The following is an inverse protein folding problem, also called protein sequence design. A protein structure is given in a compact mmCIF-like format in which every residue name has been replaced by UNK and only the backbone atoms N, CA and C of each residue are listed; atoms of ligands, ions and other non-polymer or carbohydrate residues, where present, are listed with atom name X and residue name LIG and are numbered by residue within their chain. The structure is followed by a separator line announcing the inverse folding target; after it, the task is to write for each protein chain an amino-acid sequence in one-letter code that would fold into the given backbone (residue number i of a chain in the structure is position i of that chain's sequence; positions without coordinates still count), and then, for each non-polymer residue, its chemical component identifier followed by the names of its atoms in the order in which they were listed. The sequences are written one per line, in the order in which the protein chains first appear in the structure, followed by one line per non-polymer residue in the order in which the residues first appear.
data_IF_288118067323
#
_entry.id   IF_288118067323
#
_cell.length_a   1.000
_cell.length_b   1.000
_cell.length_c   1.000
_cell.angle_alpha   90.00
_cell.angle_beta   90.00
_cell.angle_gamma   90.00
#
_symmetry.space_group_name_H-M   'P 1'
#
loop_
_entity.id
_entity.type
_entity.pdbx_description
1 polymer ?
#
# COMPACT_ATOMS: atom_id res chain seq x y z
N UNK A 1 -26.03 8.38 62.93
CA UNK A 1 -27.44 9.46 62.96
C UNK A 1 -27.15 9.98 62.02
N UNK A 2 -27.86 10.38 60.88
CA UNK A 2 -28.25 11.15 59.91
C UNK A 2 -27.43 11.72 59.46
N UNK A 3 -27.13 11.40 58.15
CA UNK A 3 -26.80 12.32 56.69
C UNK A 3 -26.90 13.61 56.45
N UNK A 4 -25.86 14.83 56.60
CA UNK A 4 -25.91 15.80 55.80
C UNK A 4 -26.22 15.30 54.03
N UNK A 5 -27.35 15.68 53.32
CA UNK A 5 -27.55 15.51 52.32
C UNK A 5 -26.69 16.54 51.77
N UNK A 6 -25.60 16.83 50.98
CA UNK A 6 -25.27 17.62 49.81
C UNK A 6 -26.33 17.83 49.13
N UNK A 7 -27.12 19.12 49.15
CA UNK A 7 -27.35 19.40 48.32
C UNK A 7 -27.11 19.69 46.81
N UNK A 8 -26.41 18.89 45.99
CA UNK A 8 -26.26 19.28 44.69
C UNK A 8 -26.65 20.13 43.80
N UNK A 9 -26.20 21.75 43.58
CA UNK A 9 -26.74 22.81 43.23
C UNK A 9 -26.55 22.17 41.61
N UNK A 10 -27.86 21.67 41.10
CA UNK A 10 -28.67 21.25 39.96
C UNK A 10 -28.59 22.46 38.96
N UNK A 11 -27.21 22.68 37.96
CA UNK A 11 -27.52 23.64 37.15
C UNK A 11 -28.79 23.53 36.47
N UNK A 12 -29.39 25.03 36.55
CA UNK A 12 -30.97 25.61 36.22
C UNK A 12 -31.07 25.04 34.73
N UNK A 13 -31.39 24.02 34.59
CA UNK A 13 -31.57 23.62 33.09
C UNK A 13 -32.45 24.58 32.39
N UNK A 14 -33.52 25.19 32.53
CA UNK A 14 -34.59 25.71 31.95
C UNK A 14 -35.35 27.26 33.24
N UNK A 15 -34.27 28.18 32.66
CA UNK A 15 -35.26 29.29 33.55
C UNK A 15 -36.08 29.75 32.87
N UNK A 16 -37.19 31.00 33.50
CA UNK A 16 -38.47 31.07 33.30
C UNK A 16 -38.70 31.86 31.81
N UNK A 17 -39.16 31.05 30.95
CA UNK A 17 -39.39 31.61 29.40
C UNK A 17 -38.88 30.41 28.58
N UNK A 18 -37.80 29.79 29.34
CA UNK A 18 -37.31 28.77 27.98
C UNK A 18 -38.07 27.52 26.95
N UNK A 19 -39.43 27.49 28.17
CA UNK A 19 -40.52 26.19 27.39
C UNK A 19 -41.28 27.19 26.78
N UNK A 20 -41.81 26.63 25.35
CA UNK A 20 -43.08 27.24 24.73
C UNK A 20 -44.03 25.96 25.25
N UNK A 21 -45.38 27.38 24.85
CA UNK A 21 -46.94 27.12 25.58
C UNK A 21 -46.86 25.82 25.47
N UNK A 22 -46.85 24.88 24.64
CA UNK A 22 -47.17 23.72 23.93
C UNK A 22 -45.75 22.80 24.47
N UNK A 23 -44.69 23.31 25.25
CA UNK A 23 -43.81 22.36 25.81
C UNK A 23 -44.07 22.40 27.38
N UNK A 24 -44.55 23.38 27.78
CA UNK A 24 -44.86 23.77 29.01
C UNK A 24 -46.12 22.57 29.62
N UNK A 25 -47.13 22.55 28.37
CA UNK A 25 -47.97 21.56 28.60
C UNK A 25 -48.13 20.07 28.53
N UNK A 26 -47.05 19.66 27.39
CA UNK A 26 -46.53 18.36 27.15
C UNK A 26 -45.92 17.97 28.59
N UNK A 27 -44.61 18.43 29.28
CA UNK A 27 -44.16 18.18 30.41
C UNK A 27 -45.50 18.36 31.42
N UNK A 28 -45.99 19.14 31.28
CA UNK A 28 -47.21 19.16 32.70
C UNK A 28 -48.18 18.30 32.71
N UNK A 29 -48.82 17.46 31.13
CA UNK A 29 -49.44 16.48 31.36
C UNK A 29 -48.48 15.02 31.70
N UNK A 30 -46.92 15.05 31.62
CA UNK A 30 -46.17 13.85 31.63
C UNK A 30 -45.76 13.80 32.88
N UNK A 31 -46.10 14.92 33.49
CA UNK A 31 -45.63 14.79 35.32
C UNK A 31 -47.03 14.24 35.60
N UNK A 32 -48.15 15.02 35.56
CA UNK A 32 -49.27 14.32 36.01
C UNK A 32 -49.68 12.85 35.71
N UNK A 33 -49.02 12.72 34.40
CA UNK A 33 -49.61 11.12 34.40
C UNK A 33 -48.58 10.19 34.82
N UNK A 34 -47.51 10.49 35.43
CA UNK A 34 -46.25 9.88 36.32
C UNK A 34 -46.96 9.82 37.56
N UNK A 35 -46.94 10.89 37.97
CA UNK A 35 -47.33 11.79 39.57
C UNK A 35 -49.06 11.70 40.21
N UNK A 36 -49.34 11.70 39.36
CA UNK A 36 -50.91 12.05 39.26
C UNK A 36 -51.04 13.38 39.68
N UNK A 37 -52.53 13.42 39.65
CA UNK A 37 -52.69 15.53 40.04
C UNK A 37 -52.14 15.90 41.36
N UNK A 38 -52.70 15.36 42.48
CA UNK A 38 -52.47 15.58 44.04
C UNK A 38 -51.22 15.64 44.18
N UNK A 39 -49.73 15.00 43.99
CA UNK A 39 -48.25 14.79 43.97
C UNK A 39 -47.74 16.11 42.87
N UNK A 40 -48.38 16.36 42.03
CA UNK A 40 -48.16 17.08 40.61
C UNK A 40 -48.10 18.50 41.34
N UNK A 41 -49.41 18.57 41.91
CA UNK A 41 -49.67 20.29 42.43
C UNK A 41 -49.00 20.29 43.35
N UNK A 42 -48.40 19.72 44.13
CA UNK A 42 -47.64 19.67 45.60
C UNK A 42 -45.95 20.15 45.22
N UNK A 43 -45.59 19.09 44.05
CA UNK A 43 -44.40 19.59 43.47
C UNK A 43 -44.31 21.20 42.43
N UNK A 44 -45.41 21.66 42.01
CA UNK A 44 -45.36 22.32 41.60
C UNK A 44 -45.30 23.56 42.08
N UNK A 45 -46.33 23.41 43.02
CA UNK A 45 -47.31 24.65 44.67
C UNK A 45 -47.65 25.39 43.86
N UNK A 46 -48.72 24.64 42.74
CA UNK A 46 -50.22 25.48 42.42
C UNK A 46 -51.27 24.84 42.67
N UNK A 47 -52.40 25.29 42.35
CA UNK A 47 -53.90 25.09 43.14
C UNK A 47 -54.42 23.53 42.36
N UNK A 48 -54.81 22.86 42.90
CA UNK A 48 -55.57 21.69 41.89
C UNK A 48 -56.33 22.40 40.95
N UNK A 49 -57.30 23.64 41.15
CA UNK A 49 -58.07 24.60 39.68
C UNK A 49 -57.29 25.09 38.98
N UNK A 50 -56.10 25.32 39.28
CA UNK A 50 -55.01 26.10 38.49
C UNK A 50 -54.52 25.13 37.78
N UNK A 51 -54.25 24.05 38.05
CA UNK A 51 -53.72 22.41 37.43
C UNK A 51 -54.53 22.02 36.35
N UNK A 52 -55.94 21.88 36.24
CA UNK A 52 -57.34 21.37 35.98
C UNK A 52 -57.12 22.97 34.60
N UNK A 53 -57.33 24.28 34.86
CA UNK A 53 -57.19 25.21 33.99
C UNK A 53 -56.37 25.14 33.34
N UNK A 54 -55.30 24.61 33.19
CA UNK A 54 -54.00 24.95 32.51
C UNK A 54 -53.96 23.47 31.78
N UNK A 55 -54.71 22.22 32.36
CA UNK A 55 -54.18 21.17 31.17
C UNK A 55 -55.59 21.32 30.52
N UNK A 56 -56.41 21.71 30.64
CA UNK A 56 -57.26 22.43 29.83
C UNK A 56 -57.64 23.73 29.08
N UNK A 57 -56.50 23.96 28.80
CA UNK A 57 -56.16 25.45 28.07
C UNK A 57 -57.33 26.43 28.50
N UNK A 58 -57.99 26.37 29.53
CA UNK A 58 -58.38 27.34 29.69
C UNK A 58 -57.47 29.05 30.45
N UNK A 59 -56.55 28.47 30.82
CA UNK A 59 -55.22 29.23 31.16
C UNK A 59 -54.23 28.85 31.19
N UNK A 60 -53.27 30.00 30.67
CA UNK A 60 -51.83 29.27 29.84
C UNK A 60 -50.66 29.41 31.66
N UNK A 61 -50.02 28.59 30.93
CA UNK A 61 -48.95 27.95 32.48
C UNK A 61 -47.95 28.61 32.49
N UNK A 62 -47.82 29.58 33.40
CA UNK A 62 -46.86 30.82 33.88
C UNK A 62 -45.18 30.63 34.09
N UNK A 63 -44.83 31.47 32.69
CA UNK A 63 -43.11 30.57 32.87
C UNK A 63 -42.30 30.69 33.93
N UNK A 64 -42.84 30.91 35.20
CA UNK A 64 -42.36 31.08 36.36
C UNK A 64 -42.26 29.59 36.99
N UNK A 65 -42.92 29.09 36.23
CA UNK A 65 -43.07 27.19 36.79
C UNK A 65 -41.88 26.45 35.62
N UNK A 66 -41.80 26.97 34.64
CA UNK A 66 -40.21 26.29 33.66
C UNK A 66 -39.16 25.74 34.77
N UNK A 67 -39.02 26.54 35.39
CA UNK A 67 -37.88 25.53 36.62
C UNK A 67 -38.01 24.25 36.99
N UNK A 68 -39.09 24.54 37.67
CA UNK A 68 -40.22 23.56 38.67
C UNK A 68 -40.47 22.17 37.80
N UNK A 69 -41.19 22.73 36.83
CA UNK A 69 -41.76 21.85 35.60
C UNK A 69 -40.09 20.43 34.92
N UNK A 70 -38.75 21.66 34.75
CA UNK A 70 -37.66 20.79 34.49
C UNK A 70 -37.33 19.94 35.18
N UNK A 71 -37.24 20.20 36.40
CA UNK A 71 -36.12 19.62 37.52
C UNK A 71 -37.09 18.50 38.25
N UNK A 72 -38.25 18.12 37.61
CA UNK A 72 -38.76 16.68 37.78
C UNK A 72 -38.35 15.97 36.32
N UNK A 73 -38.19 16.25 35.23
CA UNK A 73 -37.44 14.86 34.57
C UNK A 73 -35.79 15.36 34.17
N UNK A 74 -35.43 13.74 33.53
CA UNK A 74 -33.76 13.58 32.96
C UNK A 74 -33.27 14.26 32.18
N UNK A 75 -32.30 14.29 32.28
CA UNK A 75 -31.69 15.09 31.28
C UNK A 75 -32.07 14.41 29.46
N UNK A 76 -32.08 12.68 29.44
CA UNK A 76 -32.88 12.69 27.85
C UNK A 76 -34.27 12.79 28.15
N UNK A 77 -35.14 12.96 28.96
CA UNK A 77 -36.76 13.30 28.67
C UNK A 77 -36.54 14.91 28.48
N UNK A 78 -36.10 15.54 29.14
CA UNK A 78 -35.70 17.09 28.87
C UNK A 78 -35.03 17.43 26.70
N UNK A 79 -34.70 16.12 26.71
CA UNK A 79 -33.98 15.92 24.96
C UNK A 79 -34.50 15.87 24.09
N UNK A 80 -36.28 14.38 24.96
CA UNK A 80 -37.13 14.54 23.84
C UNK A 80 -38.32 15.78 23.69
N UNK A 81 -38.11 16.48 24.33
CA UNK A 81 -38.88 17.93 24.49
C UNK A 81 -38.31 19.18 24.13
N UNK A 82 -37.50 19.35 24.24
CA UNK A 82 -36.46 20.32 23.91
C UNK A 82 -35.70 20.58 22.80
N UNK A 83 -36.17 21.62 21.74
CA UNK A 83 -35.60 21.90 20.31
C UNK A 83 -33.80 21.86 20.56
N UNK A 84 -32.74 21.72 19.79
CA UNK A 84 -31.42 21.82 20.34
C UNK A 84 -30.75 23.20 20.84
N UNK A 85 -31.51 24.14 19.80
CA UNK A 85 -31.54 25.40 19.95
C UNK A 85 -31.80 26.71 21.06
N UNK A 86 -32.82 25.73 21.79
CA UNK A 86 -33.57 26.06 23.02
C UNK A 86 -32.31 25.25 24.43
N UNK A 87 -31.62 24.49 23.78
CA UNK A 87 -30.51 24.02 25.05
C UNK A 87 -29.57 24.51 24.94
N UNK A 88 -28.87 25.17 23.89
CA UNK A 88 -28.00 26.16 23.03
C UNK A 88 -27.72 26.99 23.83
N UNK A 89 -29.18 27.81 24.00
CA UNK A 89 -30.00 29.19 24.69
C UNK A 89 -30.06 28.93 26.33
N UNK A 90 -30.69 28.11 27.12
CA UNK A 90 -30.33 28.02 28.55
C UNK A 90 -29.09 27.69 28.70
N UNK A 91 -28.16 26.91 28.11
CA UNK A 91 -26.75 27.15 28.33
C UNK A 91 -25.63 27.94 27.68
N UNK A 92 -26.85 28.91 27.33
CA UNK A 92 -25.49 30.25 27.50
C UNK A 92 -24.61 30.23 25.99
N UNK A 93 -24.60 28.62 25.25
CA UNK A 93 -23.83 28.98 24.08
C UNK A 93 -24.46 29.96 22.95
N UNK A 94 -25.59 30.07 22.77
CA UNK A 94 -26.44 31.07 22.01
C UNK A 94 -27.40 32.02 22.28
N UNK A 95 -27.20 33.56 22.33
CA UNK A 95 -27.92 34.46 23.15
C UNK A 95 -28.09 34.74 21.85
N UNK A 96 -29.37 36.06 21.73
CA UNK A 96 -30.20 36.75 20.59
C UNK A 96 -29.67 35.79 19.36
N UNK A 97 -29.82 34.74 19.09
CA UNK A 97 -29.06 33.57 17.69
C UNK A 97 -27.48 34.02 17.18
N UNK A 98 -27.37 35.07 18.40
CA UNK A 98 -25.43 34.84 18.22
C UNK A 98 -24.67 33.78 18.80
N UNK A 99 -24.14 33.10 18.03
CA UNK A 99 -22.75 32.07 19.15
C UNK A 99 -22.35 32.58 19.98
N UNK A 100 -21.83 32.35 21.44
CA UNK A 100 -20.73 32.69 22.14
C UNK A 100 -19.91 31.93 21.42
N UNK A 101 -19.08 32.07 20.52
CA UNK A 101 -17.95 31.51 20.25
C UNK A 101 -16.96 30.83 21.41
N UNK A 102 -16.02 31.79 22.46
CA UNK A 102 -15.42 31.54 23.41
C UNK A 102 -16.13 30.56 24.24
N UNK A 103 -17.05 30.48 24.87
CA UNK A 103 -17.78 28.99 25.46
C UNK A 103 -17.91 28.29 24.69
N UNK A 104 -18.23 27.99 23.82
CA UNK A 104 -18.64 27.03 22.33
C UNK A 104 -17.22 26.34 22.35
N UNK A 105 -16.20 27.07 21.98
CA UNK A 105 -14.70 26.68 22.55
C UNK A 105 -14.22 25.72 23.47
N UNK A 106 -14.70 26.37 24.76
CA UNK A 106 -14.15 25.95 26.13
C UNK A 106 -15.02 24.59 26.37
N UNK A 107 -16.30 24.32 25.76
CA UNK A 107 -17.18 23.43 26.06
C UNK A 107 -16.89 22.02 24.59
N UNK A 108 -16.19 22.88 23.57
CA UNK A 108 -15.66 21.72 22.56
C UNK A 108 -13.95 20.76 23.28
N UNK A 109 -13.39 21.61 23.93
CA UNK A 109 -12.18 21.52 24.71
C UNK A 109 -12.20 20.05 25.77
N UNK A 110 -13.49 20.62 26.54
CA UNK A 110 -13.60 20.13 27.71
C UNK A 110 -14.12 18.50 27.29
N UNK A 111 -14.94 18.28 25.94
CA UNK A 111 -15.64 17.57 26.12
C UNK A 111 -14.58 16.62 24.76
N UNK A 112 -13.78 17.04 24.26
CA UNK A 112 -12.14 16.25 23.61
C UNK A 112 -11.36 15.89 24.64
N UNK A 113 -11.23 16.09 26.10
CA UNK A 113 -10.78 15.36 26.94
C UNK A 113 -11.18 14.14 27.33
N UNK A 114 -12.87 13.90 27.27
CA UNK A 114 -13.41 12.70 27.34
C UNK A 114 -13.19 12.23 26.06
N UNK A 115 -12.75 10.56 26.60
CA UNK A 115 -12.61 9.62 25.02
C UNK A 115 -14.08 9.49 24.17
N UNK A 116 -15.08 9.13 24.90
CA UNK A 116 -16.49 8.88 24.56
C UNK A 116 -16.91 9.76 23.36
N UNK A 117 -16.82 11.29 24.29
CA UNK A 117 -17.80 12.43 23.78
C UNK A 117 -16.56 13.10 22.82
N UNK A 118 -15.32 12.64 22.34
CA UNK A 118 -14.01 12.96 21.24
C UNK A 118 -14.75 11.52 20.10
N UNK A 119 -15.27 10.35 20.48
CA UNK A 119 -15.28 9.66 19.10
C UNK A 119 -17.22 10.18 18.77
N UNK A 120 -17.40 10.41 19.66
CA UNK A 120 -19.36 10.66 18.83
C UNK A 120 -18.98 11.98 18.22
N UNK A 121 -17.90 13.38 18.71
CA UNK A 121 -17.98 14.24 17.78
C UNK A 121 -17.21 13.97 16.75
N UNK A 122 -16.01 13.27 16.21
CA UNK A 122 -15.28 13.36 15.68
C UNK A 122 -15.95 12.09 14.28
N UNK A 123 -16.71 11.19 14.82
CA UNK A 123 -17.39 10.47 13.99
C UNK A 123 -18.87 11.13 13.50
N UNK A 124 -19.88 12.13 14.37
CA UNK A 124 -20.16 12.85 13.72
C UNK A 124 -19.48 14.18 12.83
N UNK A 125 -18.68 15.03 12.81
CA UNK A 125 -17.68 15.64 11.98
C UNK A 125 -17.29 14.83 10.82
N UNK A 126 -16.69 13.70 10.74
CA UNK A 126 -17.16 13.01 9.22
C UNK A 126 -17.66 12.66 8.69
N UNK A 127 -19.04 12.58 9.13
CA UNK A 127 -19.84 12.15 8.68
C UNK A 127 -20.78 12.94 7.73
N UNK A 128 -20.96 14.27 8.30
CA UNK A 128 -21.69 15.65 8.13
C UNK A 128 -20.85 16.42 6.98
N UNK A 129 -19.55 17.06 7.34
CA UNK A 129 -18.93 18.19 7.19
C UNK A 129 -17.72 17.05 6.36
N UNK A 130 -17.50 16.00 5.66
CA UNK A 130 -16.86 15.41 4.94
C UNK A 130 -16.23 15.98 3.76
N UNK A 131 -17.00 16.65 3.32
CA UNK A 131 -16.70 17.42 1.99
C UNK A 131 -15.95 18.82 2.42
N UNK A 132 -16.35 19.28 3.15
CA UNK A 132 -15.80 20.69 4.02
C UNK A 132 -14.44 20.42 5.01
N UNK A 133 -14.55 19.66 5.45
CA UNK A 133 -13.40 18.89 5.98
C UNK A 133 -12.43 18.68 4.72
N UNK A 134 -12.89 17.92 3.58
CA UNK A 134 -12.02 18.02 2.62
C UNK A 134 -11.22 19.20 2.50
N UNK A 135 -12.00 19.84 1.84
CA UNK A 135 -11.35 21.08 1.46
C UNK A 135 -10.60 22.07 2.10
N UNK A 136 -11.04 21.92 3.77
CA UNK A 136 -10.37 22.83 4.38
C UNK A 136 -8.66 22.04 4.44
N UNK A 137 -9.14 20.92 4.37
CA UNK A 137 -7.63 19.87 4.20
C UNK A 137 -7.15 19.90 3.22
N UNK A 138 -7.45 20.05 2.14
CA UNK A 138 -7.02 20.58 0.62
C UNK A 138 -5.92 22.00 0.86
N UNK A 139 -6.76 22.93 1.45
CA UNK A 139 -5.95 24.17 1.31
C UNK A 139 -4.75 24.10 2.36
N UNK A 140 -4.39 23.34 3.26
CA UNK A 140 -3.41 23.40 3.81
C UNK A 140 -2.08 22.57 2.95
N UNK A 141 -2.33 21.81 1.81
CA UNK A 141 -1.82 21.17 1.04
C UNK A 141 -0.31 22.55 0.15
N UNK A 142 0.76 22.49 0.02
CA UNK A 142 1.57 23.87 -0.86
C UNK A 142 0.91 23.64 -2.32
N UNK A 143 0.55 24.48 -2.86
CA UNK A 143 0.04 24.64 -4.64
C UNK A 143 1.56 24.43 -5.53
N UNK A 144 2.23 23.14 -5.15
CA UNK A 144 3.57 23.17 -5.91
C UNK A 144 3.53 22.22 -7.04
N UNK A 145 3.24 22.97 -8.24
CA UNK A 145 3.70 22.75 -9.56
C UNK A 145 4.61 21.52 -9.50
N UNK A 146 4.08 20.14 -10.17
CA UNK A 146 5.28 19.52 -10.45
C UNK A 146 6.10 19.57 -11.61
N UNK A 147 7.18 19.68 -11.11
CA UNK A 147 8.29 19.22 -12.53
C UNK A 147 8.97 18.97 -12.58
N UNK A 148 9.62 17.95 -13.43
CA UNK A 148 10.93 17.10 -13.36
C UNK A 148 12.09 17.91 -13.62
N UNK A 149 13.09 18.10 -12.36
CA UNK A 149 14.16 18.64 -12.37
C UNK A 149 15.56 17.98 -12.24
N UNK A 150 16.37 18.64 -12.80
CA UNK A 150 18.06 17.84 -12.77
C UNK A 150 17.89 17.31 -11.38
N UNK A 151 17.55 17.99 -10.36
CA UNK A 151 17.78 17.69 -9.35
C UNK A 151 17.26 16.53 -8.58
N UNK A 152 15.63 16.13 -8.52
CA UNK A 152 15.20 15.28 -8.77
C UNK A 152 15.95 13.85 -9.61
N UNK A 153 16.21 13.91 -10.83
CA UNK A 153 16.87 13.21 -11.72
C UNK A 153 18.30 12.30 -10.70
N UNK A 154 19.30 13.65 -9.96
CA UNK A 154 20.42 13.26 -9.09
C UNK A 154 19.79 12.37 -8.21
N UNK A 155 18.45 13.02 -7.62
CA UNK A 155 18.57 12.31 -6.26
C UNK A 155 17.95 10.76 -6.38
N UNK A 156 17.39 10.62 -7.29
CA UNK A 156 17.01 8.77 -7.83
C UNK A 156 17.96 8.57 -7.96
N UNK A 157 19.46 8.69 -9.03
CA UNK A 157 20.09 7.61 -9.55
C UNK A 157 21.26 7.77 -8.08
N UNK A 158 21.10 8.66 -7.22
CA UNK A 158 22.57 8.81 -6.33
C UNK A 158 22.23 9.03 -5.06
N UNK A 159 21.39 9.91 -4.63
CA UNK A 159 21.11 9.97 -3.28
C UNK A 159 20.02 8.93 -2.86
N UNK A 160 19.10 9.09 -3.41
CA UNK A 160 18.19 7.45 -2.74
C UNK A 160 19.06 6.44 -2.01
N UNK A 161 18.43 5.94 -1.20
CA UNK A 161 18.84 4.83 -0.33
C UNK A 161 19.03 3.56 -1.21
N UNK A 162 17.88 3.56 -2.54
CA UNK A 162 18.35 2.43 -3.34
C UNK A 162 18.16 2.97 -4.82
N UNK A 163 19.16 3.62 -5.49
CA UNK A 163 19.18 4.41 -6.76
C UNK A 163 19.02 3.25 -7.87
N UNK A 164 18.02 3.96 -9.09
CA UNK A 164 17.32 3.56 -9.77
C UNK A 164 18.03 2.76 -10.81
N UNK A 165 18.19 2.25 -11.88
CA UNK A 165 18.77 1.98 -13.13
C UNK A 165 18.49 3.07 -14.51
N UNK A 166 19.28 3.56 -14.83
CA UNK A 166 19.33 4.26 -16.19
C UNK A 166 17.96 3.91 -16.87
N UNK A 167 18.06 2.88 -17.32
CA UNK A 167 16.45 2.11 -17.94
C UNK A 167 15.20 2.54 -16.83
N UNK A 168 15.46 2.38 -15.57
CA UNK A 168 14.11 2.83 -14.42
C UNK A 168 13.84 4.70 -14.91
N UNK A 169 14.85 5.07 -14.73
CA UNK A 169 14.82 6.49 -14.61
C UNK A 169 13.99 6.81 -16.28
N UNK A 170 14.95 6.48 -17.07
CA UNK A 170 13.79 6.55 -18.28
C UNK A 170 12.24 6.34 -18.71
N UNK A 171 11.77 5.02 -18.18
CA UNK A 171 10.49 4.55 -17.44
C UNK A 171 9.72 5.79 -16.90
N UNK A 172 10.30 6.08 -15.61
CA UNK A 172 9.57 7.12 -14.90
C UNK A 172 9.14 8.69 -15.41
N UNK A 173 10.61 9.07 -16.58
CA UNK A 173 10.61 9.82 -17.05
C UNK A 173 9.54 10.56 -18.30
N UNK A 174 9.17 9.18 -18.66
CA UNK A 174 8.20 8.95 -19.74
C UNK A 174 7.06 8.81 -19.22
N UNK A 175 6.75 7.99 -18.05
CA UNK A 175 5.01 8.11 -17.22
C UNK A 175 5.26 9.74 -16.33
N UNK A 176 5.97 10.33 -16.32
CA UNK A 176 6.23 11.85 -15.72
C UNK A 176 5.46 12.91 -16.22
N UNK A 177 5.77 12.59 -17.83
CA UNK A 177 6.16 14.14 -19.21
C UNK A 177 4.87 14.06 -19.53
N UNK A 178 4.07 12.21 -19.34
CA UNK A 178 2.79 12.02 -19.69
C UNK A 178 1.57 12.64 -18.67
N UNK A 179 1.56 11.46 -17.64
CA UNK A 179 1.09 11.85 -16.24
C UNK A 179 0.90 12.91 -15.22
N UNK A 180 2.12 13.73 -15.04
CA UNK A 180 2.31 14.17 -13.61
C UNK A 180 2.94 15.60 -14.19
N UNK A 181 3.52 15.68 -15.16
CA UNK A 181 4.35 17.26 -15.26
C UNK A 181 3.44 18.55 -15.95
N UNK A 182 3.61 19.55 -14.91
CA UNK A 182 3.02 20.58 -15.03
C UNK A 182 1.66 20.24 -13.71
N UNK A 183 0.91 19.31 -13.43
CA UNK A 183 0.07 19.30 -12.70
C UNK A 183 0.21 20.09 -11.52
N UNK A 184 -0.34 20.33 -10.60
CA UNK A 184 -0.33 21.16 -9.49
C UNK A 184 -0.58 20.17 -8.20
N UNK A 185 0.76 19.70 -6.99
CA UNK A 185 -0.19 19.22 -5.82
C UNK A 185 -1.74 19.63 -4.77
N UNK A 186 -2.41 19.09 -5.42
CA UNK A 186 -3.50 19.40 -4.72
C UNK A 186 -5.15 18.75 -4.65
N UNK A 187 -5.75 18.71 -4.63
CA UNK A 187 -7.00 17.45 -4.34
C UNK A 187 -7.22 17.10 -5.11
N UNK A 188 -7.73 17.61 -6.22
CA UNK A 188 -7.63 17.07 -8.10
C UNK A 188 -6.22 16.06 -8.51
N UNK A 189 -5.48 16.18 -7.83
CA UNK A 189 -4.37 15.37 -8.49
C UNK A 189 -4.68 13.80 -7.12
N UNK A 190 -4.73 14.19 -6.20
CA UNK A 190 -4.52 12.78 -5.39
C UNK A 190 -6.32 12.44 -5.57
N UNK A 191 -7.00 13.34 -5.80
CA UNK A 191 -8.21 11.83 -6.14
C UNK A 191 -8.00 11.28 -7.29
N UNK A 192 -7.31 11.90 -8.22
CA UNK A 192 -6.69 10.90 -9.72
C UNK A 192 -6.03 9.70 -9.56
N UNK A 193 -5.13 10.12 -8.32
CA UNK A 193 -3.93 9.22 -7.92
C UNK A 193 -4.21 7.89 -6.95
N UNK A 194 -5.90 8.43 -6.15
CA UNK A 194 -6.41 7.79 -5.69
C UNK A 194 -7.37 5.95 -6.31
N UNK A 195 -7.81 6.56 -8.08
CA UNK A 195 -7.90 5.68 -8.77
C UNK A 195 -6.88 4.65 -9.35
N UNK A 196 -7.92 3.68 -9.97
CA UNK A 196 -7.03 2.69 -10.85
C UNK A 196 -6.68 2.92 -12.12
N UNK A 197 -7.07 4.10 -12.29
CA UNK A 197 -6.40 4.78 -13.61
C UNK A 197 -6.94 6.31 -13.77
N UNK A 198 -5.74 7.05 -14.21
CA UNK A 198 -6.18 8.55 -14.06
C UNK A 198 -6.10 8.88 -16.12
N UNK A 199 -6.63 10.00 -15.85
CA UNK A 199 -5.97 10.89 -17.14
C UNK A 199 -5.06 11.68 -17.53
N UNK A 200 -3.87 11.30 -18.11
CA UNK A 200 -3.39 11.76 -19.18
C UNK A 200 -2.98 12.77 -19.46
N UNK A 201 -2.15 13.73 -20.28
CA UNK A 201 -1.68 14.59 -21.11
C UNK A 201 -2.26 14.01 -22.85
N UNK A 202 -1.85 12.87 -22.69
CA UNK A 202 -2.32 12.67 -23.79
C UNK A 202 -3.56 11.82 -24.32
N UNK A 203 -4.87 12.25 -23.68
CA UNK A 203 -5.58 12.50 -23.45
C UNK A 203 -6.20 10.57 -23.26
N UNK A 204 -5.60 9.38 -22.27
CA UNK A 204 -5.86 8.25 -22.48
C UNK A 204 -5.93 8.36 -20.81
N UNK A 205 -6.41 6.99 -20.19
CA UNK A 205 -6.68 6.56 -19.40
C UNK A 205 -5.33 6.25 -18.95
N UNK A 206 -4.59 5.90 -18.01
CA UNK A 206 -3.33 5.06 -17.70
C UNK A 206 -3.52 4.57 -16.64
N UNK A 207 -3.07 3.36 -16.00
CA UNK A 207 -3.11 3.11 -14.70
C UNK A 207 -2.02 3.50 -13.84
N UNK A 208 -2.60 3.85 -12.59
CA UNK A 208 -2.43 4.86 -11.58
C UNK A 208 -0.98 3.98 -10.61
N UNK A 209 -0.80 2.56 -10.81
CA UNK A 209 0.13 2.19 -10.14
C UNK A 209 1.35 2.24 -10.53
N UNK A 210 1.76 3.00 -11.87
CA UNK A 210 3.62 3.32 -11.80
C UNK A 210 3.59 4.94 -11.34
N UNK A 211 2.22 5.36 -11.58
CA UNK A 211 2.62 7.07 -11.91
C UNK A 211 2.44 7.60 -9.60
N UNK A 212 1.45 6.68 -8.85
CA UNK A 212 1.98 6.74 -7.74
C UNK A 212 3.20 6.48 -7.38
N UNK A 213 4.19 5.78 -7.61
CA UNK A 213 5.42 5.33 -7.14
C UNK A 213 6.64 6.36 -7.13
N UNK A 214 6.50 6.53 -8.77
CA UNK A 214 6.86 8.03 -9.26
C UNK A 214 6.52 9.32 -8.26
N UNK A 215 5.21 9.55 -8.11
CA UNK A 215 4.64 10.52 -7.57
C UNK A 215 4.80 10.82 -6.23
N UNK A 216 5.28 9.22 -4.95
CA UNK A 216 5.90 9.16 -4.02
C UNK A 216 7.41 9.63 -3.90
N UNK A 217 7.84 8.98 -4.95
CA UNK A 217 9.29 9.79 -5.06
C UNK A 217 9.94 10.94 -5.01
N UNK A 218 8.48 11.56 -5.83
CA UNK A 218 8.71 13.11 -6.02
C UNK A 218 8.64 13.84 -4.61
N UNK A 219 7.67 13.17 -4.16
CA UNK A 219 7.17 13.68 -2.48
C UNK A 219 8.10 13.85 -1.41
N UNK A 220 9.12 12.54 -1.51
CA UNK A 220 9.97 12.45 -0.80
C UNK A 220 11.28 13.18 -0.92
N UNK A 221 11.25 13.36 -2.73
CA UNK A 221 12.91 14.56 -2.89
C UNK A 221 12.29 15.85 -2.26
N UNK A 222 11.17 16.38 -2.42
CA UNK A 222 10.54 18.00 -1.90
C UNK A 222 10.45 17.97 -0.68
N UNK A 223 10.21 16.82 0.43
CA UNK A 223 10.94 16.52 1.98
C UNK A 223 11.98 16.70 2.13
N UNK A 224 13.20 16.24 1.67
CA UNK A 224 14.72 15.83 1.26
C UNK A 224 15.33 17.52 0.70
N UNK A 225 14.34 18.02 -0.23
CA UNK A 225 14.56 19.51 -0.17
C UNK A 225 14.14 20.59 0.65
N UNK A 226 13.30 20.59 1.58
CA UNK A 226 12.59 21.01 2.49
C UNK A 226 11.28 21.91 2.54
N UNK A 227 11.01 21.91 1.00
CA UNK A 227 9.61 22.31 0.36
C UNK A 227 8.49 21.76 1.05
N UNK A 228 8.33 20.46 1.63
CA UNK A 228 7.22 20.16 2.51
C UNK A 228 7.32 19.67 3.81
N UNK A 229 6.61 20.58 4.45
CA UNK A 229 6.74 20.00 6.29
C UNK A 229 6.82 18.37 6.63
N UNK A 230 6.69 17.76 7.72
CA UNK A 230 6.58 16.89 7.68
C UNK A 230 5.51 15.82 8.15
N UNK A 231 4.37 17.22 8.31
CA UNK A 231 2.93 16.48 8.60
C UNK A 231 2.36 16.33 7.09
N UNK A 232 2.65 17.05 6.36
CA UNK A 232 2.29 17.27 5.08
C UNK A 232 3.14 16.31 4.20
N UNK A 233 4.19 16.07 4.65
CA UNK A 233 4.73 14.54 3.82
C UNK A 233 4.09 13.14 4.28
N UNK A 234 3.49 12.91 5.45
CA UNK A 234 3.25 11.96 5.96
C UNK A 234 2.27 11.44 5.49
N UNK A 235 1.07 12.75 5.55
CA UNK A 235 -0.25 12.48 5.17
C UNK A 235 -0.32 12.35 3.48
N UNK A 236 0.40 13.08 2.78
CA UNK A 236 0.45 12.48 1.32
C UNK A 236 1.19 10.81 1.01
N UNK A 237 2.27 10.46 1.67
CA UNK A 237 1.97 9.20 1.47
C UNK A 237 1.28 8.07 2.24
N UNK A 238 0.34 8.82 3.18
CA UNK A 238 -0.90 7.91 3.85
C UNK A 238 -1.97 7.74 2.75
N UNK A 239 -2.15 9.44 2.14
CA UNK A 239 -3.29 8.88 1.33
C UNK A 239 -3.12 8.33 -0.27
N UNK A 240 -1.66 8.16 -0.70
CA UNK A 240 -0.95 8.12 -1.91
C UNK A 240 -0.48 6.69 -1.53
N UNK A 241 -1.36 5.44 -1.62
CA UNK A 241 -0.49 4.18 -1.73
C UNK A 241 0.42 3.94 -2.80
N UNK A 242 1.79 3.12 -2.17
CA UNK A 242 2.52 2.67 -3.28
C UNK A 242 2.03 1.70 -3.97
N UNK A 243 2.79 1.31 -5.02
CA UNK A 243 2.09 0.10 -6.00
C UNK A 243 1.83 -0.97 -5.53
N UNK A 244 0.95 -1.32 -4.99
CA UNK A 244 0.12 -2.97 -4.55
C UNK A 244 0.40 -3.50 -5.46
N UNK A 245 1.04 -4.80 -5.34
CA UNK A 245 1.15 -5.68 -6.36
C UNK A 245 0.27 -6.89 -5.77
N UNK A 246 -1.11 -6.85 -6.49
CA UNK A 246 -2.15 -7.73 -6.08
C UNK A 246 -1.54 -8.82 -6.39
N UNK A 247 -1.43 -9.90 -5.41
CA UNK A 247 -1.03 -11.55 -5.29
C UNK A 247 -1.93 -12.11 -6.05
N UNK A 248 -2.62 -11.73 -7.54
CA UNK A 248 -3.19 -12.63 -7.87
C UNK A 248 -2.32 -13.69 -8.88
N UNK A 249 -2.78 -14.81 -9.00
CA UNK A 249 -2.02 -15.76 -9.28
C UNK A 249 -2.45 -16.10 -10.78
N UNK A 250 -2.15 -15.21 -11.26
CA UNK A 250 -2.07 -14.77 -12.82
C UNK A 250 -0.77 -15.63 -13.65
N UNK A 251 -0.62 -16.81 -14.01
CA UNK A 251 0.53 -17.48 -13.98
C UNK A 251 -0.54 -18.16 -15.43
N UNK A 252 -0.12 -17.97 -17.20
CA UNK A 252 -0.74 -19.08 -17.83
C UNK A 252 0.25 -19.91 -17.13
N UNK A 253 -0.49 -21.32 -17.60
CA UNK A 253 -0.44 -22.57 -17.51
C UNK A 253 0.58 -23.19 -18.41
N UNK A 254 2.19 -23.36 -18.13
CA UNK A 254 3.52 -23.71 -18.77
C UNK A 254 3.41 -25.49 -18.73
N UNK A 255 2.86 -25.66 -20.12
CA UNK A 255 3.15 -27.33 -20.35
C UNK A 255 4.20 -27.66 -20.84
N UNK A 256 5.05 -28.71 -20.59
CA UNK A 256 6.09 -29.29 -20.87
C UNK A 256 6.23 -29.19 -21.93
N UNK A 257 5.21 -29.54 -23.32
CA UNK A 257 5.23 -29.95 -24.46
C UNK A 257 5.53 -28.88 -25.07
N UNK A 258 4.67 -27.61 -24.68
CA UNK A 258 5.12 -25.97 -24.81
C UNK A 258 6.55 -25.68 -25.03
N UNK A 259 7.29 -26.17 -23.88
CA UNK A 259 8.90 -25.96 -23.80
C UNK A 259 9.55 -26.61 -24.78
N UNK A 260 8.97 -28.23 -24.68
CA UNK A 260 9.85 -29.36 -26.07
C UNK A 260 9.92 -28.81 -27.09
N UNK A 261 8.54 -28.32 -27.50
CA UNK A 261 8.40 -27.74 -29.01
C UNK A 261 9.19 -26.34 -29.02
N UNK A 262 9.42 -25.65 -28.36
CA UNK A 262 10.25 -24.51 -28.08
C UNK A 262 11.64 -24.19 -28.17
N UNK A 263 12.16 -25.55 -27.65
CA UNK A 263 13.67 -25.76 -27.61
C UNK A 263 13.82 -26.72 -29.01
N UNK A 264 13.24 -27.74 -29.44
CA UNK A 264 13.48 -27.90 -30.88
C UNK A 264 13.32 -26.90 -31.69
N UNK A 265 12.48 -25.98 -32.19
CA UNK A 265 12.20 -24.70 -32.80
C UNK A 265 13.20 -24.25 -32.43
N UNK A 266 13.47 -23.96 -31.81
CA UNK A 266 15.33 -22.84 -31.58
C UNK A 266 16.44 -23.68 -31.91
N UNK A 267 16.83 -25.44 -31.54
CA UNK A 267 17.58 -25.64 -32.03
C UNK A 267 17.62 -25.82 -33.44
N UNK A 268 16.93 -25.86 -34.15
CA UNK A 268 16.94 -26.11 -35.61
C UNK A 268 16.81 -24.67 -36.74
N UNK A 269 16.59 -23.68 -35.94
CA UNK A 269 16.65 -22.45 -36.36
C UNK A 269 17.43 -21.38 -35.78
N UNK A 270 17.62 -21.53 -34.63
CA UNK A 270 18.46 -20.48 -33.78
C UNK A 270 19.48 -20.99 -32.73
N UNK A 271 20.44 -21.91 -33.15
CA UNK A 271 21.15 -22.38 -31.98
C UNK A 271 21.61 -21.77 -31.21
N UNK A 272 21.91 -20.21 -31.21
CA UNK A 272 22.38 -18.96 -30.68
C UNK A 272 21.32 -18.65 -29.39
N UNK A 273 20.22 -19.00 -29.76
CA UNK A 273 19.17 -18.53 -28.56
C UNK A 273 18.97 -19.98 -28.14
N UNK A 274 18.66 -20.89 -28.56
CA UNK A 274 18.41 -22.37 -28.08
C UNK A 274 19.61 -22.53 -26.57
N UNK A 275 21.06 -22.20 -27.07
CA UNK A 275 21.79 -22.14 -26.07
C UNK A 275 21.32 -21.16 -24.93
N UNK A 276 21.24 -19.92 -25.03
CA UNK A 276 20.54 -19.20 -23.97
C UNK A 276 19.17 -19.78 -23.20
N UNK A 277 18.25 -20.05 -23.56
CA UNK A 277 16.74 -20.59 -23.45
C UNK A 277 17.64 -22.06 -22.46
N UNK A 278 18.95 -22.78 -23.01
CA UNK A 278 18.97 -23.85 -22.13
C UNK A 278 19.72 -23.82 -20.55
N UNK A 279 20.54 -22.99 -21.04
CA UNK A 279 21.57 -21.97 -19.73
C UNK A 279 20.60 -21.30 -18.67
N UNK A 280 19.12 -20.85 -19.15
CA UNK A 280 17.89 -20.42 -18.31
C UNK A 280 17.11 -21.80 -17.14
N UNK A 281 17.32 -22.43 -18.32
CA UNK A 281 16.77 -24.03 -17.74
C UNK A 281 17.54 -24.38 -16.35
N UNK A 282 18.20 -24.40 -17.07
CA UNK A 282 19.71 -25.39 -16.29
C UNK A 282 20.18 -24.48 -15.07
N UNK A 283 20.40 -23.26 -15.28
CA UNK A 283 20.30 -22.38 -14.10
C UNK A 283 19.90 -21.52 -13.18
N UNK A 284 18.67 -21.46 -14.05
CA UNK A 284 17.49 -20.61 -13.13
C UNK A 284 17.63 -19.03 -13.12
N UNK A 285 19.07 -19.23 -14.07
CA UNK A 285 19.75 -17.47 -14.30
C UNK A 285 18.52 -16.56 -15.34
N UNK A 286 18.23 -15.39 -14.64
CA UNK A 286 17.55 -14.44 -15.29
C UNK A 286 18.03 -13.99 -16.85
N UNK A 287 17.43 -14.06 -17.88
CA UNK A 287 17.72 -14.21 -19.00
C UNK A 287 18.26 -12.96 -19.48
N UNK A 288 18.03 -11.50 -18.65
CA UNK A 288 19.63 -10.85 -18.66
C UNK A 288 20.86 -10.99 -18.75
N UNK A 289 21.44 -11.87 -17.45
CA UNK A 289 21.60 -12.26 -16.55
C UNK A 289 22.48 -13.05 -17.58
N UNK A 290 21.99 -14.35 -18.13
CA UNK A 290 22.61 -15.21 -19.39
C UNK A 290 22.80 -14.27 -20.34
N UNK A 291 22.70 -13.49 -20.89
CA UNK A 291 23.08 -12.96 -22.28
C UNK A 291 23.89 -11.63 -21.82
N UNK A 292 23.91 -11.08 -20.60
CA UNK A 292 24.78 -10.06 -20.52
C UNK A 292 26.66 -11.53 -20.06
N UNK A 293 26.28 -11.93 -19.37
CA UNK A 293 27.53 -13.08 -19.21
C UNK A 293 27.93 -13.76 -20.69
N UNK A 294 27.19 -14.11 -21.60
CA UNK A 294 27.70 -14.56 -22.36
C UNK A 294 28.70 -13.45 -23.56
N UNK A 295 27.95 -12.15 -23.77
CA UNK A 295 29.05 -10.69 -23.89
C UNK A 295 30.17 -10.54 -23.18
N UNK A 296 30.09 -11.10 -22.16
CA UNK A 296 31.17 -10.32 -21.63
C UNK A 296 32.22 -12.02 -20.93
N UNK A 297 32.12 -12.89 -22.04
CA UNK A 297 32.74 -14.26 -21.19
C UNK A 297 34.35 -13.91 -20.76
N UNK A 298 34.28 -14.12 -19.73
CA UNK A 298 35.69 -14.08 -19.57
C UNK A 298 36.00 -15.34 -18.42
N UNK A 299 36.24 -16.77 -18.70
CA UNK A 299 36.15 -17.75 -18.00
C UNK A 299 37.28 -17.89 -17.31
N UNK A 300 38.47 -17.94 -17.41
CA UNK A 300 39.78 -17.87 -17.04
C UNK A 300 39.99 -16.82 -15.98
N UNK A 301 39.12 -15.44 -15.56
CA UNK A 301 39.08 -14.36 -14.82
C UNK A 301 39.18 -15.12 -13.63
N UNK A 302 40.34 -14.41 -12.62
CA UNK A 302 39.33 -14.70 -11.34
C UNK A 302 39.46 -13.29 -10.40
N UNK A 303 38.48 -12.98 -9.69
CA UNK A 303 38.16 -12.01 -8.66
C UNK A 303 37.55 -12.58 -7.42
N UNK A 304 38.18 -11.11 -6.68
CA UNK A 304 38.05 -11.07 -5.40
C UNK A 304 36.75 -11.05 -4.69
N UNK A 305 36.59 -11.31 -3.96
CA UNK A 305 35.10 -11.35 -3.33
C UNK A 305 35.02 -10.69 -1.88
N UNK A 306 34.99 -9.48 -1.52
CA UNK A 306 35.17 -8.78 -0.60
C UNK A 306 33.94 -9.70 0.73
N UNK A 307 33.40 -9.85 0.80
CA UNK A 307 32.47 -10.91 1.84
C UNK A 307 32.83 -12.05 2.05
N UNK A 308 33.41 -12.75 1.24
CA UNK A 308 33.79 -14.23 1.63
C UNK A 308 35.72 -14.16 1.24
N UNK A 309 36.04 -13.06 1.20
CA UNK A 309 37.28 -12.75 1.67
C UNK A 309 38.53 -13.51 0.66
N UNK A 310 38.18 -13.85 0.08
CA UNK A 310 38.49 -14.93 -1.11
C UNK A 310 38.40 -14.93 -2.01
N UNK A 311 39.28 -15.08 -3.25
CA UNK A 311 39.27 -15.07 -4.39
C UNK A 311 38.60 -16.16 -5.34
N UNK A 312 37.97 -16.26 -5.94
CA UNK A 312 37.08 -16.67 -7.07
C UNK A 312 36.96 -16.86 -8.60
N UNK A 313 37.49 -17.71 -9.02
CA UNK A 313 37.47 -18.39 -10.62
C UNK A 313 36.19 -17.98 -10.99
N UNK A 314 36.43 -17.43 -12.25
CA UNK A 314 35.23 -16.97 -12.99
C UNK A 314 34.50 -18.47 -13.30
N UNK A 315 35.09 -19.22 -13.97
CA UNK A 315 34.46 -20.30 -14.58
C UNK A 315 35.17 -21.48 -13.58
N UNK A 316 34.79 -22.32 -12.70
CA UNK A 316 34.95 -23.68 -12.08
C UNK A 316 34.20 -24.54 -12.94
N UNK A 317 34.65 -25.75 -13.35
CA UNK A 317 34.28 -27.01 -14.35
C UNK A 317 34.70 -28.20 -12.81
N UNK A 318 33.66 -28.71 -12.74
CA UNK A 318 33.89 -30.31 -11.98
C UNK A 318 33.51 -31.82 -13.17
N UNK A 319 33.17 -32.71 -13.25
CA UNK A 319 33.31 -33.73 -14.08
C UNK A 319 31.60 -33.48 -14.88
N UNK A 320 30.27 -33.50 -14.36
CA UNK A 320 29.83 -33.34 -14.78
C UNK A 320 29.03 -31.62 -15.25
N UNK A 321 29.40 -31.11 -14.65
CA UNK A 321 29.15 -29.60 -14.87
C UNK A 321 30.15 -28.48 -14.73
N UNK A 322 29.60 -27.29 -14.88
CA UNK A 322 30.16 -25.92 -14.52
C UNK A 322 29.52 -25.25 -13.84
N UNK A 323 29.94 -23.92 -13.12
CA UNK A 323 29.41 -23.12 -12.58
C UNK A 323 30.37 -21.66 -13.22
N UNK A 324 29.43 -21.28 -13.42
CA UNK A 324 30.12 -19.11 -13.74
C UNK A 324 29.72 -18.08 -13.15
N UNK A 325 30.77 -17.69 -12.04
CA UNK A 325 30.46 -17.03 -11.01
C UNK A 325 29.98 -15.41 -11.69
N UNK A 326 29.00 -14.56 -11.21
CA UNK A 326 28.15 -13.76 -11.83
C UNK A 326 28.65 -12.54 -11.39
N UNK A 327 28.93 -12.39 -10.10
CA UNK A 327 28.87 -11.34 -9.20
C UNK A 327 27.77 -10.17 -9.32
N UNK A 328 26.83 -11.30 -8.84
CA UNK A 328 25.57 -10.18 -8.90
C UNK A 328 24.76 -10.83 -7.82
N UNK A 329 25.39 -11.10 -6.77
CA UNK A 329 24.72 -11.68 -4.88
C UNK A 329 23.78 -9.77 -4.55
N UNK A 330 24.40 -9.27 -4.68
CA UNK A 330 23.96 -7.75 -4.07
C UNK A 330 23.28 -6.78 -5.23
N UNK A 331 23.04 -7.27 -6.29
CA UNK A 331 21.83 -6.49 -6.97
C UNK A 331 20.66 -7.05 -6.14
N UNK A 332 19.54 -5.82 -6.85
CA UNK A 332 18.17 -6.03 -6.47
C UNK A 332 17.68 -7.53 -6.77
N UNK A 333 18.29 -8.08 -8.02
CA UNK A 333 18.03 -9.86 -8.65
C UNK A 333 19.00 -10.27 -8.36
N UNK A 334 19.30 -10.43 -6.87
CA UNK A 334 20.81 -11.70 -6.99
C UNK A 334 20.90 -12.54 -7.88
N UNK A 335 21.70 -13.33 -8.23
CA UNK A 335 22.48 -14.86 -8.97
C UNK A 335 24.04 -14.32 -8.60
N UNK A 336 24.42 -15.07 -8.03
CA UNK A 336 25.63 -15.50 -7.78
C UNK A 336 26.29 -16.72 -8.45
N UNK A 337 25.97 -17.58 -9.15
CA UNK A 337 26.37 -18.61 -10.17
C UNK A 337 25.30 -18.84 -11.27
N UNK A 338 25.90 -18.51 -12.19
CA UNK A 338 24.89 -19.73 -13.39
C UNK A 338 25.70 -21.32 -13.63
N UNK A 339 25.25 -21.96 -13.19
CA UNK A 339 25.46 -23.36 -13.50
C UNK A 339 24.97 -24.10 -14.68
N UNK A 340 25.43 -24.63 -15.11
CA UNK A 340 25.37 -25.64 -16.46
C UNK A 340 26.25 -27.23 -16.94
N UNK A 341 25.53 -27.98 -17.38
CA UNK A 341 26.32 -29.11 -17.78
C UNK A 341 27.44 -29.15 -18.69
N UNK A 342 28.60 -29.47 -18.38
CA UNK A 342 30.20 -29.19 -18.97
C UNK A 342 29.56 -29.73 -20.43
N UNK A 343 29.00 -30.64 -21.23
CA UNK A 343 28.44 -30.62 -22.67
C UNK A 343 27.97 -29.28 -23.37
N UNK A 344 27.27 -28.15 -22.27
CA UNK A 344 27.74 -26.84 -23.01
C UNK A 344 28.61 -26.21 -22.81
N UNK A 345 29.45 -26.44 -22.60
CA UNK A 345 30.81 -25.45 -22.61
C UNK A 345 31.34 -25.18 -24.31
N UNK A 346 31.75 -26.14 -24.58
CA UNK A 346 31.35 -26.16 -25.78
C UNK A 346 30.72 -24.98 -26.82
N UNK A 347 29.65 -25.62 -26.83
CA UNK A 347 28.40 -24.97 -27.28
C UNK A 347 28.41 -23.29 -26.79
N UNK A 348 28.85 -22.59 -25.50
CA UNK A 348 29.20 -21.80 -25.34
C UNK A 348 30.08 -20.85 -25.92
N UNK A 349 31.69 -22.09 -25.93
CA UNK A 349 32.68 -21.13 -26.71
C UNK A 349 32.27 -21.16 -28.26
N UNK A 350 31.39 -21.77 -29.15
CA UNK A 350 30.98 -21.29 -30.42
C UNK A 350 30.34 -20.75 -30.43
N UNK A 351 29.07 -20.37 -29.86
CA UNK A 351 28.17 -18.78 -29.75
C UNK A 351 28.29 -17.82 -28.99
N UNK A 352 29.00 -17.73 -28.06
CA UNK A 352 29.56 -16.50 -27.39
C UNK A 352 29.64 -15.09 -27.79
N UNK A 353 30.34 -15.10 -28.83
CA UNK A 353 30.53 -13.83 -30.18
C UNK A 353 29.55 -13.70 -30.59
N UNK A 354 27.89 -13.90 -30.92
CA UNK A 354 27.33 -14.27 -32.14
C UNK A 354 25.66 -14.18 -31.42
N UNK A 355 26.43 -13.78 -29.55
CA UNK A 355 24.83 -13.88 -28.99
C UNK A 355 23.56 -12.73 -29.40
N UNK A 356 22.59 -12.97 -29.91
CA UNK A 356 22.12 -11.26 -30.26
C UNK A 356 21.55 -10.86 -29.08
N UNK A 357 21.19 -9.40 -29.37
CA UNK A 357 20.76 -8.46 -28.35
C UNK A 357 19.58 -9.15 -27.94
N UNK A 358 18.95 -8.10 -26.82
CA UNK A 358 17.62 -9.00 -26.05
C UNK A 358 16.78 -8.26 -26.97
N UNK A 359 16.69 -7.28 -27.73
CA UNK A 359 15.73 -7.02 -28.39
C UNK A 359 15.59 -7.76 -30.01
N UNK A 360 16.49 -8.26 -30.19
CA UNK A 360 16.79 -9.06 -31.25
C UNK A 360 16.25 -10.78 -31.05
N UNK A 361 16.09 -11.30 -29.81
CA UNK A 361 16.02 -12.44 -29.03
C UNK A 361 14.86 -12.29 -29.36
N UNK A 362 13.55 -11.36 -28.76
CA UNK A 362 12.02 -11.27 -28.34
C UNK A 362 11.51 -10.74 -29.85
N UNK A 363 12.28 -10.19 -30.43
CA UNK A 363 11.70 -10.04 -31.77
C UNK A 363 11.56 -11.29 -32.57
N UNK A 364 12.71 -11.95 -32.60
CA UNK A 364 12.94 -13.23 -33.08
C UNK A 364 12.27 -14.10 -32.69
N UNK A 365 12.58 -14.99 -31.75
CA UNK A 365 12.05 -15.81 -30.80
C UNK A 365 10.56 -15.84 -30.45
N UNK A 366 10.13 -14.40 -29.94
CA UNK A 366 8.77 -14.13 -29.51
C UNK A 366 7.75 -14.26 -30.34
N UNK A 367 8.31 -13.15 -31.23
CA UNK A 367 7.06 -12.71 -32.11
C UNK A 367 7.23 -13.03 -33.73
N UNK A 368 8.07 -13.74 -34.17
CA UNK A 368 8.58 -14.42 -35.35
C UNK A 368 8.25 -15.89 -35.75
N UNK A 369 8.88 -16.68 -34.27
CA UNK A 369 9.17 -17.81 -34.52
C UNK A 369 7.62 -18.74 -33.61
N UNK A 370 6.74 -17.83 -32.84
CA UNK A 370 5.97 -18.13 -32.35
C UNK A 370 6.40 -19.08 -30.69
N UNK A 371 7.68 -18.80 -30.50
CA UNK A 371 7.67 -19.70 -29.21
C UNK A 371 7.82 -19.05 -27.53
N UNK A 372 7.73 -20.11 -26.63
CA UNK A 372 7.42 -19.20 -25.08
C UNK A 372 8.74 -18.17 -25.18
N UNK A 373 8.08 -17.01 -24.39
CA UNK A 373 9.22 -16.22 -23.73
C UNK A 373 9.72 -16.83 -22.70
N UNK A 374 11.08 -15.72 -22.27
CA UNK A 374 12.16 -16.54 -21.59
C UNK A 374 11.47 -16.60 -20.35
N UNK A 375 10.85 -15.55 -20.01
CA UNK A 375 10.54 -15.33 -18.65
C UNK A 375 9.39 -17.06 -18.05
N UNK A 376 8.86 -17.63 -19.25
CA UNK A 376 8.47 -18.70 -18.78
C UNK A 376 8.97 -19.70 -19.46
N UNK A 377 10.31 -19.91 -19.92
CA UNK A 377 11.26 -21.24 -19.82
C UNK A 377 11.76 -20.88 -18.57
N UNK A 378 11.98 -20.06 -17.66
CA UNK A 378 13.13 -20.23 -16.27
C UNK A 378 12.38 -20.52 -15.19
N UNK A 379 10.65 -19.88 -15.51
CA UNK A 379 9.75 -20.64 -14.36
C UNK A 379 9.75 -21.66 -14.51
N UNK A 380 9.76 -22.29 -15.34
CA UNK A 380 9.80 -23.70 -15.92
C UNK A 380 10.78 -24.40 -15.30
N UNK A 381 12.28 -24.22 -15.68
CA UNK A 381 13.20 -24.52 -14.49
C UNK A 381 13.39 -24.28 -13.47
N UNK A 382 12.83 -23.41 -12.61
CA UNK A 382 12.85 -23.09 -11.34
C UNK A 382 11.98 -24.38 -10.98
N UNK A 383 10.71 -24.78 -11.48
CA UNK A 383 10.19 -25.57 -11.45
C UNK A 383 10.11 -27.03 -11.35
N UNK A 384 11.25 -27.38 -11.96
CA UNK A 384 12.09 -28.62 -12.31
C UNK A 384 13.27 -28.86 -11.44
N UNK A 385 13.88 -27.73 -10.46
CA UNK A 385 15.00 -27.41 -9.59
C UNK A 385 14.13 -27.82 -8.32
N UNK A 386 12.85 -27.12 -8.03
CA UNK A 386 12.66 -27.61 -6.87
C UNK A 386 11.40 -28.65 -6.59
N UNK A 387 11.67 -29.69 -8.36
CA UNK A 387 11.29 -30.83 -7.96
C UNK A 387 12.05 -32.33 -7.66
N UNK A 388 13.32 -31.67 -8.52
CA UNK A 388 14.67 -32.73 -8.35
C UNK A 388 15.51 -32.43 -7.09
N UNK A 389 15.58 -31.12 -6.48
CA UNK A 389 16.51 -30.69 -5.16
C UNK A 389 16.21 -30.24 -3.86
N UNK A 390 17.00 -30.34 -3.12
CA UNK A 390 16.67 -29.85 -1.68
C UNK A 390 16.28 -27.95 -1.50
N UNK A 391 15.42 -27.75 -0.97
CA UNK A 391 14.56 -26.26 -0.91
C UNK A 391 15.82 -25.24 -1.19
N UNK A 392 16.52 -25.31 0.45
CA UNK A 392 17.74 -24.32 0.28
C UNK A 392 18.94 -24.24 -0.68
N UNK A 393 19.17 -25.66 -1.59
CA UNK A 393 20.23 -25.98 -2.76
C UNK A 393 19.45 -24.79 -3.82
N UNK A 394 18.29 -25.53 -3.90
CA UNK A 394 17.94 -24.87 -5.46
C UNK A 394 17.60 -23.05 -5.00
N UNK A 395 17.32 -22.84 -3.86
CA UNK A 395 17.44 -21.09 -3.67
C UNK A 395 18.99 -20.59 -3.73
N UNK A 396 19.76 -21.48 -3.13
CA UNK A 396 20.74 -20.88 -3.48
C UNK A 396 21.49 -20.93 -4.74
N UNK A 397 21.28 -21.79 -5.70
CA UNK A 397 21.77 -21.91 -7.37
C UNK A 397 20.83 -20.43 -7.95
N UNK A 398 19.53 -20.29 -7.16
CA UNK A 398 18.78 -18.92 -7.57
C UNK A 398 19.13 -18.31 -7.26
N UNK A 399 20.15 -17.74 -6.26
CA UNK A 399 20.57 -16.55 -5.91
C UNK A 399 19.31 -15.91 -4.97
N UNK A 400 18.35 -16.87 -4.29
CA UNK A 400 16.94 -16.10 -3.12
C UNK A 400 17.65 -16.32 -1.47
N UNK A 401 18.93 -15.76 -1.15
CA UNK A 401 19.59 -15.25 -0.26
C UNK A 401 19.18 -15.58 1.26
N UNK A 402 18.32 -14.55 0.67
CA UNK A 402 16.93 -14.11 1.68
C UNK A 402 15.86 -14.69 2.15
N UNK A 403 15.48 -15.54 1.19
CA UNK A 403 15.08 -17.45 1.31
C UNK A 403 15.21 -18.55 2.18
N UNK A 404 16.61 -18.51 2.56
CA UNK A 404 17.37 -19.72 3.19
C UNK A 404 17.25 -19.49 4.47
N UNK A 405 17.41 -20.83 4.71
CA UNK A 405 17.08 -21.11 6.37
C UNK A 405 18.00 -20.60 7.60
N UNK A 406 18.21 -20.27 8.27
CA UNK A 406 19.03 -19.99 9.21
C UNK A 406 20.32 -20.69 9.24
N UNK A 407 20.11 -22.74 9.49
CA UNK A 407 21.31 -23.20 9.12
C UNK A 407 21.76 -23.35 7.80
N UNK A 408 21.22 -22.51 6.41
CA UNK A 408 21.89 -22.46 5.26
C UNK A 408 23.34 -21.40 5.27
N UNK A 409 23.40 -20.61 6.66
CA UNK A 409 23.83 -19.64 6.41
C UNK A 409 25.51 -19.68 6.00
N UNK A 410 26.38 -20.74 5.30
CA UNK A 410 27.59 -20.41 5.34
C UNK A 410 27.85 -21.18 3.62
N UNK A 411 28.13 -19.96 2.92
CA UNK A 411 28.26 -19.93 1.41
C UNK A 411 28.52 -20.72 0.72
N UNK A 412 30.20 -21.49 1.38
CA UNK A 412 30.75 -22.28 1.02
C UNK A 412 30.43 -23.90 1.39
N UNK A 413 29.46 -24.08 2.23
CA UNK A 413 28.90 -25.36 2.37
C UNK A 413 27.40 -25.50 1.53
N UNK A 414 26.94 -24.43 1.24
CA UNK A 414 25.92 -24.27 0.43
C UNK A 414 26.43 -24.53 -1.57
N UNK A 415 27.13 -24.15 -1.70
CA UNK A 415 28.05 -24.12 -2.53
C UNK A 415 28.33 -25.41 -3.10
N UNK A 416 29.53 -26.34 -1.74
CA UNK A 416 29.56 -27.75 -2.20
C UNK A 416 28.17 -28.81 -2.56
N UNK A 417 27.01 -28.44 -0.89
CA UNK A 417 25.69 -29.15 -1.90
C UNK A 417 25.62 -29.00 -3.06
N UNK A 418 25.20 -27.85 -3.41
CA UNK A 418 24.81 -27.19 -4.96
C UNK A 418 24.91 -27.99 -5.73
N UNK A 419 26.84 -28.21 -5.86
CA UNK A 419 27.77 -29.10 -6.51
C UNK A 419 27.47 -30.52 -6.42
N UNK A 420 27.42 -30.84 -5.46
CA UNK A 420 27.20 -32.78 -5.13
C UNK A 420 25.57 -33.06 -5.72
N UNK A 421 24.18 -31.95 -6.08
CA UNK A 421 23.10 -32.10 -5.89
C UNK A 421 22.94 -32.09 -7.21
N UNK A 422 23.66 -31.36 -7.97
CA UNK A 422 23.79 -30.63 -9.35
C UNK A 422 23.52 -31.94 -10.67
N UNK A 423 24.28 -32.99 -10.44
CA UNK A 423 24.29 -34.14 -11.08
C UNK A 423 22.76 -34.97 -11.60
N UNK A 424 21.97 -34.98 -10.35
CA UNK A 424 20.90 -35.50 -10.71
C UNK A 424 19.79 -34.61 -11.22
N UNK A 425 19.86 -33.34 -10.65
CA UNK A 425 19.48 -32.46 -12.08
C UNK A 425 19.08 -32.37 -13.04
N UNK A 426 20.40 -32.42 -13.22
CA UNK A 426 21.01 -32.47 -15.10
C UNK A 426 20.30 -33.75 -15.38
N UNK A 427 20.05 -34.81 -15.04
CA UNK A 427 19.67 -36.09 -15.65
C UNK A 427 17.73 -35.88 -15.46
N UNK A 428 17.52 -35.27 -14.77
CA UNK A 428 16.08 -34.98 -14.37
C UNK A 428 15.45 -33.77 -15.53
N UNK A 429 16.43 -33.07 -15.71
CA UNK A 429 15.96 -32.45 -16.64
C UNK A 429 16.49 -32.42 -18.22
N UNK A 430 17.33 -33.82 -18.64
CA UNK A 430 17.20 -34.14 -19.67
C UNK A 430 16.28 -35.56 -20.00
N UNK A 431 15.61 -36.09 -19.01
CA UNK A 431 14.85 -37.06 -18.75
C UNK A 431 13.83 -36.12 -19.32
N UNK A 432 13.17 -34.96 -18.49
CA UNK A 432 11.92 -34.32 -18.80
C UNK A 432 11.82 -33.54 -19.67
N UNK A 433 13.01 -33.11 -20.99
CA UNK A 433 12.85 -32.37 -22.21
C UNK A 433 13.34 -33.30 -23.29
N UNK A 434 13.13 -34.42 -22.91
CA UNK A 434 13.95 -35.60 -23.95
C UNK A 434 15.20 -35.07 -24.59
N UNK A 435 16.26 -34.16 -23.46
CA UNK A 435 17.34 -34.04 -24.41
C UNK A 435 18.68 -34.87 -24.35
N UNK A 436 18.05 -35.99 -23.84
CA UNK A 436 19.21 -37.25 -24.52
C UNK A 436 19.40 -37.90 -25.42
N UNK A 437 20.91 -37.74 -26.53
CA UNK A 437 21.01 -37.49 -27.60
C UNK A 437 20.70 -37.85 -28.89
N UNK A 438 21.29 -36.59 -29.84
CA UNK A 438 21.50 -37.10 -31.19
C UNK A 438 22.33 -37.96 -31.13
N UNK A 439 22.18 -39.18 -31.99
CA UNK A 439 22.45 -40.42 -32.39
C UNK A 439 23.89 -39.59 -33.43
N UNK A 440 25.19 -39.76 -32.65
CA UNK A 440 26.38 -39.05 -32.95
C UNK A 440 26.35 -39.95 -34.43
N UNK A 441 26.86 -39.60 -35.56
CA UNK A 441 26.91 -40.84 -37.11
C UNK A 441 27.64 -41.54 -36.88
#
# INVERSE_FOLDING_TARGET
MEASETRSEKIMLCPPGTLSVEQRLKLLEELVGRLGAKRATEKLGISRASLYRYLNRQREIPEELDPRLCMEFGDDELLAVLSNKQLLESAGVLKDGRLNIPLLIALIDAAMQNEEAKQVILKRFLTQYKEELQELLAQTIPRIELHWDKGFEKWLTEKKSKPITGRTLKDYKNIWSTCLQGKVLGWHLLKQLEGSKMLCRDNKYHPTGWVRQVFRHYIRYLYVQGKLDWDTYTRLLLAIPGRRYKKKLDQKPIREEDVQKTLQILRERRPDIYLVYLLMIYSGTRFEHVVSSLKSWRPDETLYVEYLKSNIKRLTCLETHCRYYLGKETDIKPAAFMFFPRKLLTVIEEYKSRIPSRHRIYKVAVKKLGVLAPKYMRIFGIRLMDAAMEDDVYKFILGKFSELTVTGGKYLWLLKKADEAYPQYIEYVNRKLNLNEPETP
#
